data_IF_218546273479
#
_entry.id   IF_218546273479
#
_cell.length_a   1.000
_cell.length_b   1.000
_cell.length_c   1.000
_cell.angle_alpha   90.00
_cell.angle_beta   90.00
_cell.angle_gamma   90.00
#
_symmetry.space_group_name_H-M   'P 1'
#
loop_
_entity.id
_entity.type
_entity.pdbx_description
1 polymer ?
#
# COMPACT_ATOMS: atom_id res chain seq x y z
N UNK A 1 -19.71 -15.02 -18.43
CA UNK A 1 -18.50 -14.34 -19.33
C UNK A 1 -19.07 -12.67 -18.82
N UNK A 2 -19.57 -12.69 -20.36
CA UNK A 2 -20.27 -11.33 -20.57
C UNK A 2 -21.77 -11.22 -19.45
N UNK A 3 -21.77 -10.00 -18.95
CA UNK A 3 -22.66 -9.50 -17.32
C UNK A 3 -22.22 -9.60 -16.24
N UNK A 4 -21.00 -10.44 -16.19
CA UNK A 4 -19.91 -10.62 -14.77
C UNK A 4 -18.72 -10.08 -14.90
N UNK A 5 -17.70 -10.30 -15.65
CA UNK A 5 -16.53 -9.65 -16.19
C UNK A 5 -16.08 -8.69 -16.80
N UNK A 6 -17.06 -8.80 -17.93
CA UNK A 6 -17.26 -7.70 -19.17
C UNK A 6 -18.56 -7.13 -19.08
N UNK A 7 -18.81 -6.17 -19.14
CA UNK A 7 -19.65 -5.34 -19.36
C UNK A 7 -20.35 -6.13 -20.84
N UNK A 8 -21.84 -5.96 -20.69
CA UNK A 8 -22.85 -6.91 -21.68
C UNK A 8 -22.59 -5.71 -22.87
N UNK A 9 -22.81 -4.37 -22.77
CA UNK A 9 -23.19 -3.18 -23.49
C UNK A 9 -21.90 -3.24 -24.31
N UNK A 10 -20.84 -2.95 -23.78
CA UNK A 10 -19.17 -2.93 -23.90
C UNK A 10 -19.07 -4.11 -24.87
N UNK A 11 -19.23 -5.59 -24.81
CA UNK A 11 -19.25 -6.56 -25.17
C UNK A 11 -20.10 -6.53 -26.80
N UNK A 12 -21.44 -5.80 -26.54
CA UNK A 12 -22.06 -5.50 -27.80
C UNK A 12 -22.06 -4.85 -29.11
N UNK A 13 -21.31 -3.48 -28.33
CA UNK A 13 -20.68 -2.52 -29.17
C UNK A 13 -18.92 -2.95 -29.71
N UNK A 14 -18.83 -3.43 -29.13
CA UNK A 14 -17.60 -4.38 -29.68
C UNK A 14 -17.89 -5.45 -30.61
N UNK A 15 -18.87 -6.18 -30.27
CA UNK A 15 -19.00 -7.13 -31.38
C UNK A 15 -19.31 -6.23 -32.45
N UNK A 16 -20.54 -4.99 -32.35
CA UNK A 16 -20.98 -4.10 -33.75
C UNK A 16 -19.88 -3.65 -34.73
N UNK A 17 -18.97 -3.18 -33.83
CA UNK A 17 -17.68 -2.26 -34.50
C UNK A 17 -16.88 -3.49 -35.24
N UNK A 18 -17.13 -4.99 -34.99
CA UNK A 18 -16.25 -5.40 -36.02
C UNK A 18 -17.20 -6.16 -36.64
N UNK A 19 -18.43 -6.08 -36.64
CA UNK A 19 -19.15 -6.98 -38.01
C UNK A 19 -19.20 -6.39 -39.20
N UNK A 20 -18.16 -4.97 -39.51
CA UNK A 20 -17.59 -4.58 -40.91
C UNK A 20 -16.41 -5.04 -41.42
N UNK A 21 -15.79 -5.21 -40.59
CA UNK A 21 -14.52 -5.77 -40.55
C UNK A 21 -14.41 -7.32 -41.08
N UNK A 22 -13.70 -6.94 -42.59
CA UNK A 22 -13.42 -8.51 -43.22
C UNK A 22 -11.71 -8.56 -43.11
N UNK A 23 -11.28 -10.43 -42.21
CA UNK A 23 -9.43 -9.71 -42.45
C UNK A 23 -8.93 -9.78 -40.91
N UNK A 24 -7.72 -9.40 -41.36
CA UNK A 24 -6.75 -9.33 -40.34
C UNK A 24 -6.38 -7.91 -39.77
N UNK A 25 -6.46 -7.42 -38.59
CA UNK A 25 -6.59 -5.90 -38.08
C UNK A 25 -5.35 -5.25 -37.83
N UNK A 26 -5.03 -4.54 -38.19
CA UNK A 26 -3.17 -3.54 -38.05
C UNK A 26 -3.38 -2.81 -36.70
N UNK A 27 -1.72 -2.85 -36.63
CA UNK A 27 -2.43 -2.64 -34.72
C UNK A 27 -3.02 -1.05 -34.83
N UNK A 28 -2.73 -0.41 -35.45
CA UNK A 28 -2.92 1.29 -36.36
C UNK A 28 -4.55 1.18 -35.90
N UNK A 29 -5.06 0.17 -36.96
CA UNK A 29 -6.61 -0.11 -36.59
C UNK A 29 -7.21 -0.76 -35.59
N UNK A 30 -6.74 -1.14 -34.89
CA UNK A 30 -6.95 -1.65 -33.02
C UNK A 30 -7.31 -0.59 -32.60
N UNK A 31 -6.34 0.78 -32.41
CA UNK A 31 -6.12 1.50 -31.66
C UNK A 31 -7.59 2.30 -32.01
N UNK A 32 -7.62 2.67 -33.41
CA UNK A 32 -8.90 4.03 -33.88
C UNK A 32 -9.79 3.24 -33.43
N UNK A 33 -10.25 1.62 -33.69
CA UNK A 33 -11.35 0.57 -33.49
C UNK A 33 -11.87 1.15 -31.48
N UNK A 34 -10.71 0.92 -30.74
CA UNK A 34 -10.90 1.66 -29.28
C UNK A 34 -11.38 2.62 -28.84
N UNK A 35 -10.94 3.79 -29.54
CA UNK A 35 -10.38 5.25 -29.97
C UNK A 35 -12.20 5.64 -30.06
N UNK A 36 -12.95 4.81 -31.05
CA UNK A 36 -14.01 4.96 -31.50
C UNK A 36 -15.00 4.44 -30.99
N UNK A 37 -14.83 3.70 -29.91
CA UNK A 37 -15.54 2.42 -29.17
C UNK A 37 -15.77 3.02 -27.86
N UNK A 38 -14.89 3.59 -26.99
CA UNK A 38 -14.94 4.07 -25.59
C UNK A 38 -14.47 5.54 -26.00
N UNK A 39 -15.85 6.44 -26.47
CA UNK A 39 -16.26 7.65 -26.64
C UNK A 39 -17.06 7.71 -25.29
N UNK A 40 -16.78 9.24 -24.71
CA UNK A 40 -17.75 9.22 -23.91
C UNK A 40 -19.34 9.81 -24.02
N UNK A 41 -19.55 10.15 -25.47
CA UNK A 41 -20.39 10.54 -26.29
C UNK A 41 -21.63 9.00 -26.56
N UNK A 42 -21.05 7.95 -26.42
CA UNK A 42 -21.01 6.29 -26.89
C UNK A 42 -21.59 5.86 -25.17
N UNK A 43 -21.06 6.42 -24.04
CA UNK A 43 -21.05 5.61 -22.85
C UNK A 43 -21.87 6.35 -22.33
N UNK A 44 -22.28 7.53 -22.19
CA UNK A 44 -23.25 8.47 -22.00
C UNK A 44 -24.62 7.60 -21.37
N UNK A 45 -25.01 7.98 -20.44
CA UNK A 45 -26.29 7.11 -19.66
C UNK A 45 -26.44 5.92 -19.86
N UNK A 46 -25.18 4.74 -19.61
CA UNK A 46 -24.98 3.74 -19.24
C UNK A 46 -24.55 2.78 -18.10
N UNK A 47 -24.58 1.89 -17.72
CA UNK A 47 -24.33 1.32 -16.21
C UNK A 47 -22.76 1.16 -16.14
N UNK A 48 -22.05 1.75 -17.19
CA UNK A 48 -20.58 1.85 -17.46
C UNK A 48 -19.39 3.10 -17.01
N UNK A 49 -20.67 4.27 -17.88
CA UNK A 49 -20.16 5.34 -17.63
C UNK A 49 -20.78 6.40 -16.81
N UNK A 50 -21.61 5.54 -15.39
CA UNK A 50 -22.20 6.09 -14.33
C UNK A 50 -21.62 5.34 -13.33
N UNK A 51 -21.19 4.21 -13.53
CA UNK A 51 -19.98 3.54 -12.41
C UNK A 51 -18.61 4.32 -12.69
N UNK A 52 -18.02 4.52 -13.16
CA UNK A 52 -16.76 5.85 -13.90
C UNK A 52 -17.24 6.96 -13.33
N UNK A 53 -18.29 7.35 -13.90
CA UNK A 53 -18.64 9.13 -12.63
C UNK A 53 -18.81 8.92 -11.39
N UNK A 54 -19.78 8.22 -10.97
CA UNK A 54 -19.40 7.14 -9.43
C UNK A 54 -18.50 7.16 -8.88
N UNK A 55 -17.08 6.45 -9.55
CA UNK A 55 -15.72 6.75 -8.57
C UNK A 55 -14.93 7.71 -8.62
N UNK A 56 -15.15 8.98 -9.92
CA UNK A 56 -14.80 9.87 -10.18
C UNK A 56 -15.52 10.67 -8.81
N UNK A 57 -16.46 10.68 -8.80
CA UNK A 57 -17.20 11.88 -7.69
C UNK A 57 -16.35 11.15 -6.30
N UNK A 58 -16.55 9.94 -6.44
CA UNK A 58 -16.19 9.24 -5.08
C UNK A 58 -15.03 9.85 -4.69
N UNK A 59 -13.72 9.86 -5.46
CA UNK A 59 -12.71 9.92 -5.36
C UNK A 59 -12.69 11.60 -5.13
N UNK A 60 -13.50 12.39 -6.03
CA UNK A 60 -13.61 13.92 -5.82
C UNK A 60 -14.00 14.00 -3.94
N UNK A 61 -14.72 13.21 -4.20
CA UNK A 61 -15.44 13.68 -2.35
C UNK A 61 -14.57 13.32 -1.40
N UNK A 62 -13.61 11.90 -1.58
CA UNK A 62 -12.32 12.06 -0.94
C UNK A 62 -11.73 13.55 -0.24
N UNK A 63 -11.40 14.37 -1.68
CA UNK A 63 -10.72 15.49 -1.02
C UNK A 63 -11.69 16.73 -0.78
N UNK A 64 -13.03 16.30 -0.73
CA UNK A 64 -14.21 17.70 -0.39
C UNK A 64 -15.05 16.79 0.71
N UNK A 65 -14.51 16.36 2.04
CA UNK A 65 -14.39 16.57 3.36
C UNK A 65 -15.57 15.96 4.08
N UNK A 66 -16.51 14.96 3.15
CA UNK A 66 -18.25 14.29 3.26
C UNK A 66 -17.98 12.79 3.47
N UNK A 67 -16.96 11.93 3.75
CA UNK A 67 -16.97 10.61 4.36
C UNK A 67 -16.74 10.74 5.90
N UNK A 68 -17.79 10.06 6.48
CA UNK A 68 -17.75 9.50 8.14
C UNK A 68 -15.90 8.55 8.09
N UNK A 69 -15.61 9.76 8.78
CA UNK A 69 -13.92 8.69 9.18
C UNK A 69 -14.11 7.00 9.68
N UNK A 70 -15.32 6.76 10.04
CA UNK A 70 -15.31 5.13 9.85
C UNK A 70 -15.59 4.41 8.69
N UNK A 71 -16.74 5.04 7.77
CA UNK A 71 -16.88 4.43 6.51
C UNK A 71 -15.88 4.55 5.56
N UNK A 72 -14.96 5.73 5.74
CA UNK A 72 -13.56 5.89 4.44
C UNK A 72 -12.36 4.78 4.88
N UNK A 73 -12.42 4.90 6.53
CA UNK A 73 -11.30 3.72 7.37
C UNK A 73 -12.12 2.13 6.82
N UNK A 74 -12.76 1.79 7.04
CA UNK A 74 -13.41 0.34 6.29
C UNK A 74 -13.11 0.42 5.04
N UNK A 75 -13.36 1.43 3.94
CA UNK A 75 -12.94 1.12 2.30
C UNK A 75 -12.09 1.42 2.32
N UNK A 76 -11.43 1.56 2.97
CA UNK A 76 -9.70 2.16 3.14
C UNK A 76 -8.96 1.43 3.36
N UNK A 77 -9.31 0.30 4.51
CA UNK A 77 -8.75 -0.51 5.21
C UNK A 77 -7.30 -1.20 4.95
N UNK A 78 -7.19 -1.38 3.06
CA UNK A 78 -5.96 -1.65 2.94
C UNK A 78 -5.03 -0.21 2.50
N UNK A 79 -5.55 0.98 2.50
CA UNK A 79 -4.65 2.16 1.72
C UNK A 79 -3.39 2.39 2.45
N UNK A 80 -3.34 2.44 3.77
CA UNK A 80 -3.04 3.21 5.00
C UNK A 80 -1.81 2.22 5.50
N UNK A 81 -0.73 1.75 4.99
CA UNK A 81 0.27 0.91 5.62
C UNK A 81 1.37 1.58 6.36
N UNK A 82 1.81 1.13 7.34
CA UNK A 82 2.71 1.16 8.55
C UNK A 82 4.06 0.65 8.64
N UNK A 83 4.99 0.97 8.71
CA UNK A 83 6.44 0.30 9.00
C UNK A 83 6.90 0.11 10.07
N UNK A 84 6.48 -1.23 10.79
CA UNK A 84 6.91 -1.25 11.85
C UNK A 84 8.04 -3.02 12.07
N UNK A 85 8.54 -2.90 13.09
CA UNK A 85 9.68 -4.04 13.41
C UNK A 85 8.40 -5.08 14.48
N UNK A 86 8.75 -6.21 13.91
CA UNK A 86 7.46 -6.99 14.66
C UNK A 86 8.69 -7.04 15.97
N UNK A 87 7.76 -7.51 16.95
CA UNK A 87 8.56 -7.64 17.94
C UNK A 87 9.50 -8.58 18.34
N UNK A 88 9.34 -10.34 18.13
CA UNK A 88 9.90 -10.86 17.89
C UNK A 88 11.26 -11.08 16.91
N UNK A 89 11.38 -10.12 16.26
CA UNK A 89 12.36 -9.70 15.43
C UNK A 89 13.50 -8.50 15.88
N UNK A 90 12.68 -7.91 16.25
CA UNK A 90 13.16 -6.99 17.34
C UNK A 90 14.22 -7.22 18.55
N UNK A 91 13.45 -8.32 19.26
CA UNK A 91 14.15 -8.63 20.19
C UNK A 91 15.26 -9.55 19.71
N UNK A 92 14.93 -10.69 19.17
CA UNK A 92 16.20 -12.05 18.48
C UNK A 92 16.83 -10.91 17.40
N UNK A 93 17.28 -9.58 17.19
CA UNK A 93 18.63 -9.33 16.76
C UNK A 93 18.83 -7.19 17.33
N UNK A 94 17.93 -7.02 18.74
CA UNK A 94 18.24 -5.91 19.46
C UNK A 94 19.50 -5.30 18.99
N UNK A 95 20.92 -5.97 19.53
CA UNK A 95 22.20 -5.86 19.18
C UNK A 95 22.32 -4.98 18.04
N UNK A 96 22.38 -5.70 17.11
CA UNK A 96 22.48 -5.31 15.57
C UNK A 96 21.54 -3.89 14.96
N UNK A 97 20.02 -3.99 15.58
CA UNK A 97 19.35 -2.58 15.30
C UNK A 97 19.85 -1.48 16.45
N UNK A 98 20.36 -1.92 17.27
CA UNK A 98 20.72 -0.27 18.15
C UNK A 98 22.10 -0.08 18.14
N UNK A 99 23.08 -1.25 16.95
CA UNK A 99 24.03 -0.92 16.76
C UNK A 99 24.26 0.40 14.78
N UNK A 100 22.97 -0.10 14.35
CA UNK A 100 23.04 0.38 13.41
C UNK A 100 22.21 1.75 13.67
N UNK A 101 21.57 2.33 15.13
CA UNK A 101 20.70 3.18 15.53
C UNK A 101 22.56 4.22 15.96
N UNK A 102 23.61 3.37 16.54
CA UNK A 102 24.90 4.31 16.72
C UNK A 102 25.56 4.89 15.38
N UNK A 103 25.38 4.01 14.62
CA UNK A 103 26.21 4.16 13.61
C UNK A 103 25.28 5.44 12.43
N UNK A 104 24.21 5.68 12.82
CA UNK A 104 23.05 7.00 12.33
C UNK A 104 23.17 8.08 13.24
N UNK A 105 23.23 7.69 14.28
CA UNK A 105 24.07 8.96 15.02
C UNK A 105 25.17 9.47 15.32
N UNK A 106 26.45 8.84 14.94
CA UNK A 106 27.28 9.31 15.36
C UNK A 106 27.67 10.67 14.13
N UNK A 107 28.46 11.52 14.86
CA UNK A 107 29.00 12.52 14.34
C UNK A 107 30.06 12.92 13.73
N UNK A 108 30.19 13.62 12.99
CA UNK A 108 30.88 13.58 11.72
C UNK A 108 31.96 14.30 12.60
N UNK A 109 33.12 13.61 12.01
CA UNK A 109 35.00 14.78 12.53
C UNK A 109 35.01 15.93 11.71
N UNK A 110 35.31 16.83 12.38
CA UNK A 110 35.95 18.04 11.58
C UNK A 110 36.80 18.02 10.85
N UNK A 111 37.77 16.78 11.24
CA UNK A 111 38.87 16.56 10.70
C UNK A 111 39.10 15.30 9.44
N UNK A 112 37.92 14.95 8.88
CA UNK A 112 37.65 14.07 8.11
C UNK A 112 38.02 14.72 6.58
N UNK A 113 38.81 14.28 5.62
CA UNK A 113 39.15 14.02 4.48
C UNK A 113 38.18 13.82 3.70
N UNK A 114 37.88 14.39 2.25
CA UNK A 114 36.62 14.03 1.32
C UNK A 114 36.24 12.95 1.05
N UNK A 115 37.19 11.60 1.30
CA UNK A 115 37.23 10.47 0.83
C UNK A 115 36.64 9.82 2.18
N UNK A 116 36.98 10.05 3.30
CA UNK A 116 36.52 9.67 4.65
C UNK A 116 35.16 10.09 5.24
N UNK A 117 34.89 11.57 4.27
CA UNK A 117 33.49 12.00 4.14
C UNK A 117 32.42 10.97 3.50
N UNK A 118 33.04 10.72 2.18
CA UNK A 118 31.97 10.07 1.64
C UNK A 118 31.81 8.97 1.91
N UNK A 119 33.03 8.12 2.60
CA UNK A 119 32.61 6.41 3.60
C UNK A 119 31.88 6.50 4.10
N UNK A 120 32.01 7.84 5.41
CA UNK A 120 30.88 8.36 6.91
C UNK A 120 29.37 8.26 5.97
N UNK A 121 29.10 8.83 5.11
CA UNK A 121 27.52 8.79 4.62
C UNK A 121 27.18 7.34 3.80
N UNK A 122 28.15 6.80 3.12
CA UNK A 122 27.56 5.75 2.46
C UNK A 122 27.53 5.07 3.79
N UNK A 123 28.38 4.61 5.03
CA UNK A 123 28.17 3.65 5.95
C UNK A 123 26.52 3.98 6.28
N UNK A 124 26.33 5.53 6.86
CA UNK A 124 25.00 5.71 7.50
C UNK A 124 23.84 5.18 6.53
N UNK A 125 24.15 5.13 5.20
CA UNK A 125 22.96 4.59 4.63
C UNK A 125 22.73 3.46 4.36
N UNK A 126 24.12 2.79 4.53
CA UNK A 126 23.93 0.91 4.68
C UNK A 126 23.54 0.73 5.72
N UNK A 127 23.72 1.57 6.89
CA UNK A 127 22.87 1.32 8.26
C UNK A 127 21.64 1.29 8.49
N UNK A 128 21.19 2.26 7.67
CA UNK A 128 19.65 2.60 7.46
C UNK A 128 18.99 1.67 6.69
N UNK A 129 19.38 0.96 5.28
CA UNK A 129 19.26 0.07 4.68
C UNK A 129 19.27 -1.43 5.65
N UNK A 130 19.87 -1.46 6.26
CA UNK A 130 19.70 -2.88 7.17
C UNK A 130 18.85 -2.69 8.76
N UNK A 131 18.53 -1.42 8.82
CA UNK A 131 17.82 -1.25 9.82
C UNK A 131 16.05 -1.37 9.21
N UNK A 132 15.75 -1.06 7.70
CA UNK A 132 14.81 -1.60 7.19
C UNK A 132 14.18 -2.88 6.70
N UNK A 133 15.68 -3.66 7.01
CA UNK A 133 15.71 -5.35 6.98
C UNK A 133 14.59 -6.11 7.45
N UNK A 134 15.21 -5.48 9.08
CA UNK A 134 14.18 -5.87 10.07
C UNK A 134 12.85 -4.99 10.22
N UNK A 135 12.42 -4.38 9.11
CA UNK A 135 10.94 -3.61 8.97
C UNK A 135 10.21 -4.68 7.71
N UNK A 136 8.50 -4.27 8.57
CA UNK A 136 7.47 -4.96 7.66
C UNK A 136 6.45 -3.80 7.56
N UNK A 137 6.07 -3.65 6.31
CA UNK A 137 4.67 -2.82 6.30
C UNK A 137 3.06 -3.73 6.34
N UNK A 138 2.39 -2.80 7.71
CA UNK A 138 1.61 -3.44 7.71
C UNK A 138 0.56 -2.92 7.47
N UNK A 139 -1.03 -2.89 7.77
CA UNK A 139 -2.46 -1.95 7.46
C UNK A 139 -2.50 -1.74 8.68
N UNK A 140 -2.40 0.06 8.71
CA UNK A 140 -2.74 0.82 10.12
C UNK A 140 -3.37 0.50 10.68
N UNK A 141 -4.60 -0.04 10.91
CA UNK A 141 -6.29 -0.62 11.64
C UNK A 141 -5.25 -1.78 12.35
N UNK A 142 -4.00 -2.58 11.66
CA UNK A 142 -3.92 -3.27 12.85
C UNK A 142 -3.37 -2.82 14.45
N UNK A 143 -2.85 -1.78 14.03
CA UNK A 143 -2.29 -1.24 15.30
C UNK A 143 -2.82 0.04 16.14
N UNK A 144 -2.51 -0.13 17.78
CA UNK A 144 -3.21 0.53 18.29
C UNK A 144 -2.41 0.51 20.10
N UNK A 145 -2.98 1.67 20.37
CA UNK A 145 -1.96 1.93 21.85
C UNK A 145 -1.25 1.01 22.44
N UNK A 146 -2.04 -0.36 22.40
CA UNK A 146 -1.50 -1.96 23.41
C UNK A 146 -0.28 -2.40 22.88
N UNK A 147 -0.38 -2.27 21.47
CA UNK A 147 0.08 -3.28 20.52
C UNK A 147 1.41 -3.03 20.00
N UNK A 148 1.66 -1.08 19.92
CA UNK A 148 2.81 -0.42 19.52
C UNK A 148 3.83 0.23 20.60
N UNK A 149 4.99 -0.03 20.36
CA UNK A 149 5.76 0.75 21.42
C UNK A 149 7.09 1.16 20.01
N UNK A 150 7.30 2.80 20.64
CA UNK A 150 8.38 3.89 20.02
C UNK A 150 9.41 3.05 20.34
N UNK A 151 10.39 3.25 19.47
CA UNK A 151 11.54 2.95 19.19
C UNK A 151 12.47 4.29 18.66
N UNK A 152 12.91 4.61 19.73
CA UNK A 152 13.32 6.37 18.44
C UNK A 152 15.12 6.54 18.20
N UNK A 153 15.00 6.51 17.08
CA UNK A 153 16.69 6.25 16.34
C UNK A 153 17.39 7.54 16.98
N UNK A 154 16.40 8.93 16.61
CA UNK A 154 16.98 9.75 17.29
C UNK A 154 15.67 11.35 17.45
N UNK A 155 15.89 12.47 17.52
CA UNK A 155 15.31 13.49 17.81
C UNK A 155 13.93 13.61 16.58
N UNK A 156 14.57 13.09 15.53
CA UNK A 156 13.81 13.68 14.39
C UNK A 156 13.37 12.13 13.48
N UNK A 157 13.50 11.11 14.21
CA UNK A 157 13.50 9.88 13.22
C UNK A 157 12.81 8.73 14.60
N UNK A 158 11.27 7.94 14.22
CA UNK A 158 11.12 7.02 15.27
C UNK A 158 10.66 6.07 14.45
N UNK A 159 11.08 4.73 14.98
CA UNK A 159 10.28 3.72 14.21
C UNK A 159 9.08 2.76 15.27
N UNK A 160 8.47 1.96 15.02
CA UNK A 160 8.09 1.44 15.65
C UNK A 160 8.13 -0.23 15.84
N UNK A 161 7.83 -0.84 16.86
CA UNK A 161 7.84 -1.73 17.70
C UNK A 161 6.47 -2.40 17.44
N UNK A 162 5.65 -3.45 16.66
CA UNK A 162 4.35 -4.20 16.86
C UNK A 162 4.79 -5.41 17.31
N UNK A 163 3.98 -5.51 18.96
CA UNK A 163 3.70 -6.82 19.56
C UNK A 163 2.97 -7.37 18.90
N UNK A 164 3.28 -8.47 17.95
CA UNK A 164 3.12 -9.55 16.99
C UNK A 164 3.47 -10.88 17.08
N UNK A 165 3.06 -11.96 17.00
CA UNK A 165 3.92 -13.15 16.28
C UNK A 165 3.96 -13.23 15.13
N UNK A 166 5.47 -13.42 15.02
CA UNK A 166 5.65 -13.71 13.41
C UNK A 166 6.78 -15.04 13.10
N UNK A 167 6.51 -14.83 11.62
CA UNK A 167 6.72 -16.89 11.45
C UNK A 167 7.57 -16.43 10.19
N UNK A 168 8.60 -17.08 9.72
CA UNK A 168 8.65 -16.67 8.59
C UNK A 168 7.98 -17.88 7.03
N UNK A 169 7.17 -18.37 7.36
CA UNK A 169 5.94 -18.36 6.31
C UNK A 169 4.97 -17.76 6.17
N UNK A 170 4.40 -17.20 7.41
CA UNK A 170 3.06 -17.03 7.46
C UNK A 170 3.19 -15.16 7.51
N UNK A 171 4.72 -14.52 7.87
CA UNK A 171 4.78 -13.50 8.09
C UNK A 171 4.24 -12.59 9.37
N UNK A 172 3.94 -11.66 9.36
CA UNK A 172 3.24 -10.75 10.91
C UNK A 172 1.72 -11.85 11.32
N UNK A 173 1.44 -11.83 12.25
CA UNK A 173 0.75 -12.42 12.66
C UNK A 173 -0.25 -11.69 13.72
N UNK A 174 -0.85 -10.69 13.82
CA UNK A 174 -1.48 -10.52 15.53
C UNK A 174 -1.64 -11.22 16.37
N UNK A 175 -1.67 -10.32 17.59
CA UNK A 175 -2.32 -11.21 18.27
C UNK A 175 -3.72 -10.59 19.18
N UNK A 176 -4.89 -11.61 18.70
CA UNK A 176 -5.87 -11.24 18.95
C UNK A 176 -6.33 -10.19 19.80
N UNK A 177 -6.02 -10.66 20.91
CA UNK A 177 -6.25 -10.40 22.49
C UNK A 177 -5.89 -8.68 22.02
N UNK A 178 -4.98 -8.30 22.08
CA UNK A 178 -4.05 -7.00 21.68
C UNK A 178 -5.27 -6.03 20.48
N UNK A 179 -5.55 -6.49 19.83
CA UNK A 179 -6.68 -5.77 18.51
C UNK A 179 -7.77 -5.58 18.95
N UNK A 180 -8.48 -4.22 18.29
CA UNK A 180 -9.62 -3.85 19.45
C UNK A 180 -10.96 -4.45 19.18
N UNK A 181 -11.90 -4.95 19.55
CA UNK A 181 -13.09 -6.17 19.44
C UNK A 181 -14.24 -5.28 18.84
N UNK A 182 -14.24 -3.85 17.85
CA UNK A 182 -14.90 -3.93 17.20
C UNK A 182 -14.05 -4.34 15.58
N UNK A 183 -12.98 -4.92 15.78
CA UNK A 183 -12.41 -5.39 14.08
C UNK A 183 -12.25 -6.88 14.20
N UNK A 184 -13.14 -8.04 15.13
CA UNK A 184 -12.93 -8.92 16.05
C UNK A 184 -13.97 -9.87 14.44
N UNK A 185 -15.29 -9.35 15.12
CA UNK A 185 -16.39 -9.54 14.06
C UNK A 185 -16.51 -10.10 12.99
N UNK A 186 -15.16 -9.95 11.91
CA UNK A 186 -14.97 -10.30 10.68
C UNK A 186 -13.54 -11.53 10.63
N UNK A 187 -13.10 -11.98 11.87
CA UNK A 187 -11.94 -12.88 11.83
C UNK A 187 -12.70 -14.17 11.69
N UNK A 188 -13.82 -14.72 11.73
CA UNK A 188 -14.68 -15.39 12.42
C UNK A 188 -15.16 -16.30 11.13
N UNK A 189 -15.34 -15.20 10.18
CA UNK A 189 -15.85 -15.68 8.58
C UNK A 189 -14.85 -16.57 8.06
N UNK A 190 -13.41 -16.64 8.12
CA UNK A 190 -12.48 -16.87 7.50
C UNK A 190 -12.12 -18.15 7.96
N UNK A 191 -12.35 -19.50 7.96
CA UNK A 191 -12.06 -20.49 8.15
C UNK A 191 -13.08 -22.06 7.19
#
# INVERSE_FOLDING_TARGET
GVGYVIDSKIFEFSKEALENIEGKISEEEKIELINNLYTTEKLKGKKYHEEVIDTLNYIKSLYTNEMDKFEAKKRFRNINSITVIPEGVFKKNRDGIERCKEIINEKRNKDMTEKEIEDFKVRKAKARARLMDYTVSIPYYLVNRNNIETFEINKYEILNIFKCKYSKEKGVIPIKELVEESEMKDWDNSF
#
